data_IF_273053341761
#
_entry.id   IF_273053341761
#
_cell.length_a   1.000
_cell.length_b   1.000
_cell.length_c   1.000
_cell.angle_alpha   90.00
_cell.angle_beta   90.00
_cell.angle_gamma   90.00
#
_symmetry.space_group_name_H-M   'P 1'
#
loop_
_entity.id
_entity.type
_entity.pdbx_description
1 polymer ?
#
# COMPACT_ATOMS: atom_id res chain seq x y z
N UNK A 1 -8.59 7.10 -1.81
CA UNK A 1 -8.29 8.46 -2.24
C UNK A 1 -8.00 8.39 -4.02
N UNK A 2 -7.71 9.51 -4.61
CA UNK A 2 -7.98 9.11 -6.02
C UNK A 2 -6.21 8.82 -6.26
N UNK A 3 -5.96 7.51 -7.43
CA UNK A 3 -4.71 7.25 -7.03
C UNK A 3 -4.06 8.37 -8.54
N UNK A 4 -2.71 8.95 -8.12
CA UNK A 4 -2.02 10.23 -8.73
C UNK A 4 -1.94 9.91 -10.01
N UNK A 5 -2.07 10.57 -10.95
CA UNK A 5 -1.89 10.11 -11.92
C UNK A 5 -0.38 10.38 -12.64
N UNK A 6 -0.78 9.19 -13.40
CA UNK A 6 0.75 8.26 -13.84
C UNK A 6 1.07 7.25 -12.98
N UNK A 7 0.47 7.01 -12.01
CA UNK A 7 1.07 5.53 -10.86
C UNK A 7 0.85 4.48 -11.69
N UNK A 8 1.50 3.75 -11.61
CA UNK A 8 1.12 2.21 -11.99
C UNK A 8 1.24 1.23 -11.27
N UNK A 9 2.14 1.53 -10.16
CA UNK A 9 2.01 0.24 -8.86
C UNK A 9 1.90 1.46 -7.52
N UNK A 10 1.39 0.37 -6.63
CA UNK A 10 1.52 1.16 -5.31
C UNK A 10 1.99 -0.30 -4.51
N UNK A 11 2.68 0.42 -3.30
CA UNK A 11 3.61 -0.10 -2.42
C UNK A 11 2.65 -0.19 -1.22
N UNK A 12 2.66 -1.05 -0.58
CA UNK A 12 2.36 -1.20 1.08
C UNK A 12 3.14 -1.63 2.28
N UNK A 13 3.84 -0.79 3.34
CA UNK A 13 4.29 -1.41 4.28
C UNK A 13 3.92 -1.21 5.13
N UNK A 14 4.45 -2.72 5.97
CA UNK A 14 3.70 -3.06 7.24
C UNK A 14 4.63 -3.28 8.19
N UNK A 15 4.33 -2.77 9.25
CA UNK A 15 5.16 -2.94 10.61
C UNK A 15 4.69 -2.80 11.68
N UNK A 16 5.18 -3.21 13.06
CA UNK A 16 4.71 -3.42 14.26
C UNK A 16 5.46 -1.77 14.69
N UNK A 17 5.21 -1.26 15.68
CA UNK A 17 5.83 -0.20 16.52
C UNK A 17 6.35 -0.75 17.74
N UNK A 18 5.50 -0.87 18.32
CA UNK A 18 5.81 -0.98 19.91
C UNK A 18 5.62 -2.27 20.67
N UNK A 19 5.34 -3.20 20.74
CA UNK A 19 5.38 -5.10 21.30
C UNK A 19 5.45 -5.92 20.69
N UNK A 20 6.22 -7.01 21.03
CA UNK A 20 6.76 -8.21 20.55
C UNK A 20 5.34 -9.46 20.11
N UNK A 21 5.07 -10.04 19.63
CA UNK A 21 6.39 -10.38 18.34
C UNK A 21 6.15 -8.96 17.23
N UNK A 22 7.05 -8.94 16.61
CA UNK A 22 7.50 -7.85 15.88
C UNK A 22 7.60 -8.04 14.40
N UNK A 23 7.23 -7.84 13.68
CA UNK A 23 7.12 -7.64 12.36
C UNK A 23 7.81 -6.88 11.88
N UNK A 24 9.18 -6.53 11.56
CA UNK A 24 10.70 -5.88 11.06
C UNK A 24 10.09 -5.29 10.15
N UNK A 25 9.17 -5.77 8.61
CA UNK A 25 8.83 -4.90 7.48
C UNK A 25 8.28 -6.10 6.42
N UNK A 26 6.75 -5.67 6.58
CA UNK A 26 6.64 -6.39 5.07
C UNK A 26 6.19 -5.48 3.93
N UNK A 27 6.30 -5.81 3.00
CA UNK A 27 6.13 -5.00 1.63
C UNK A 27 5.42 -5.24 0.66
N UNK A 28 4.24 -5.51 0.50
CA UNK A 28 3.46 -5.68 -0.60
C UNK A 28 3.52 -4.70 -1.96
N UNK A 29 3.48 -5.23 -2.97
CA UNK A 29 3.39 -4.29 -4.07
C UNK A 29 2.19 -4.88 -5.14
N UNK A 30 1.05 -3.75 -5.43
CA UNK A 30 0.15 -4.12 -6.64
C UNK A 30 0.40 -3.18 -7.57
N UNK A 31 0.71 -4.07 -8.90
CA UNK A 31 0.54 -3.54 -10.24
C UNK A 31 -1.13 -3.30 -10.55
N UNK A 32 -1.38 -1.46 -10.12
CA UNK A 32 -2.38 -0.97 -10.53
C UNK A 32 -2.54 -0.80 -12.44
N UNK A 33 -1.57 -0.68 -12.81
CA UNK A 33 -1.95 -0.02 -14.44
C UNK A 33 -2.26 1.60 -13.94
N UNK A 34 -2.18 1.98 -15.45
CA UNK A 34 -3.06 3.28 -15.93
C UNK A 34 -4.42 3.56 -16.20
N UNK A 35 -4.89 4.45 -16.36
CA UNK A 35 -6.36 5.26 -16.84
C UNK A 35 -7.75 4.38 -15.92
N UNK A 36 -8.49 4.61 -16.54
CA UNK A 36 -9.72 4.10 -15.68
C UNK A 36 -9.39 2.28 -15.16
N UNK A 37 -8.82 1.36 -15.40
CA UNK A 37 -8.35 0.04 -15.33
C UNK A 37 -7.58 0.25 -14.39
N UNK A 38 -6.89 1.23 -14.23
CA UNK A 38 -5.67 1.99 -12.64
C UNK A 38 -6.44 1.86 -11.50
N UNK A 39 -7.71 2.78 -11.50
CA UNK A 39 -8.32 2.87 -10.59
C UNK A 39 -9.25 1.85 -9.82
N UNK A 40 -9.59 0.82 -10.92
CA UNK A 40 -10.39 -0.20 -10.53
C UNK A 40 -9.22 -1.31 -9.63
N UNK A 41 -7.99 -1.31 -10.18
CA UNK A 41 -6.88 -2.53 -9.16
C UNK A 41 -6.04 -1.28 -8.20
N UNK A 42 -6.42 -0.30 -8.35
CA UNK A 42 -6.09 0.49 -6.92
C UNK A 42 -7.17 0.03 -5.84
N UNK A 43 -8.80 0.78 -5.85
CA UNK A 43 -9.64 0.07 -5.33
C UNK A 43 -9.48 -1.02 -4.59
N UNK A 44 -8.95 -1.88 -5.62
CA UNK A 44 -8.87 -3.47 -4.84
C UNK A 44 -7.14 -3.45 -4.05
N UNK A 45 -6.53 -2.86 -4.69
CA UNK A 45 -5.23 -2.80 -3.78
C UNK A 45 -5.35 -2.11 -2.56
N UNK A 46 -6.42 -1.14 -1.95
CA UNK A 46 -6.76 -0.74 -0.70
C UNK A 46 -7.52 -1.28 -0.08
N UNK A 47 -8.46 -2.41 -0.49
CA UNK A 47 -9.36 -3.54 -0.01
C UNK A 47 -8.63 -4.48 0.54
N UNK A 48 -7.64 -5.19 -0.02
CA UNK A 48 -6.68 -5.52 -0.19
C UNK A 48 -5.65 -5.41 1.16
N UNK A 49 -5.45 -3.96 0.97
CA UNK A 49 -4.36 -3.41 2.59
C UNK A 49 -5.37 -3.56 3.79
N UNK A 50 -6.30 -2.44 3.66
CA UNK A 50 -6.94 -2.91 4.78
C UNK A 50 -7.48 -4.17 5.35
N UNK A 51 -7.82 -5.33 4.53
CA UNK A 51 -8.03 -6.77 5.07
C UNK A 51 -6.97 -7.49 5.99
N UNK A 52 -5.09 -6.82 5.17
CA UNK A 52 -4.15 -7.45 5.74
C UNK A 52 -3.72 -6.60 7.08
N UNK A 53 -4.36 -5.45 6.97
CA UNK A 53 -4.39 -4.45 8.41
C UNK A 53 -5.14 -4.96 9.47
N UNK A 54 -6.36 -5.26 9.09
CA UNK A 54 -7.46 -5.74 10.25
C UNK A 54 -6.50 -7.50 10.71
N UNK A 55 -6.14 -8.18 10.09
CA UNK A 55 -5.41 -9.63 10.00
C UNK A 55 -4.23 -9.16 10.89
N UNK A 56 -3.71 -8.07 10.62
CA UNK A 56 -2.28 -8.15 11.18
C UNK A 56 -2.43 -7.42 12.72
N UNK A 57 -3.67 -6.82 12.67
CA UNK A 57 -4.16 -5.94 14.21
C UNK A 57 -4.65 -7.45 15.08
N UNK A 58 -5.73 -8.71 14.20
CA UNK A 58 -5.88 -9.59 15.24
C UNK A 58 -5.01 -10.52 15.39
N UNK A 59 -3.78 -10.74 14.67
CA UNK A 59 -2.35 -11.78 15.02
C UNK A 59 -1.74 -10.85 16.40
N UNK A 60 -1.45 -9.53 15.93
CA UNK A 60 -0.42 -8.85 16.62
C UNK A 60 -1.75 -7.61 17.70
N UNK A 61 -2.71 -8.02 18.59
CA UNK A 61 -3.55 -7.37 19.53
C UNK A 61 -2.84 -6.04 20.47
N UNK A 62 -1.52 -6.46 20.76
CA UNK A 62 -0.83 -5.69 21.69
C UNK A 62 0.19 -5.35 21.07
N UNK A 63 0.01 -5.05 19.65
CA UNK A 63 1.13 -4.20 18.86
C UNK A 63 0.69 -3.04 18.20
N UNK A 64 1.07 -1.46 18.32
CA UNK A 64 0.15 -1.02 16.95
C UNK A 64 1.12 -1.15 15.75
N UNK A 65 0.00 -1.42 14.49
CA UNK A 65 0.40 -2.13 13.57
C UNK A 65 0.56 -0.24 12.66
N UNK A 66 1.68 -0.04 12.17
CA UNK A 66 2.54 1.11 11.52
C UNK A 66 1.63 0.36 9.85
N UNK A 67 0.98 1.14 9.26
CA UNK A 67 0.90 0.96 7.54
C UNK A 67 1.03 2.08 6.78
N UNK A 68 2.06 2.30 5.92
CA UNK A 68 2.32 2.89 4.64
C UNK A 68 1.99 3.12 3.53
N UNK A 69 1.90 3.87 2.52
CA UNK A 69 1.83 3.21 1.38
C UNK A 69 2.53 4.33 0.38
N UNK A 70 2.89 3.50 -1.11
CA UNK A 70 4.08 4.91 -1.67
C UNK A 70 3.47 4.02 -3.02
N UNK A 71 3.40 5.14 -4.03
CA UNK A 71 2.93 4.92 -5.16
C UNK A 71 4.17 5.12 -6.39
N UNK A 72 4.62 4.16 -7.29
CA UNK A 72 5.32 4.01 -8.43
C UNK A 72 4.95 4.01 -9.96
N UNK A 73 5.27 4.56 -10.53
CA UNK A 73 5.21 4.47 -12.06
C UNK A 73 5.93 6.03 -12.27
N UNK A 74 6.55 5.74 -13.67
CA UNK A 74 6.10 7.03 -14.57
C UNK A 74 5.38 6.95 -16.16
N UNK A 75 4.61 8.00 -16.58
CA UNK A 75 4.34 7.81 -17.96
C UNK A 75 6.09 8.01 -18.18
N UNK A 76 6.09 7.36 -19.61
CA UNK A 76 7.34 7.90 -20.08
C UNK A 76 6.91 9.30 -20.44
N UNK A 77 7.79 10.25 -20.00
CA UNK A 77 7.82 11.39 -20.46
C UNK A 77 6.65 12.28 -18.89
N UNK A 78 6.65 11.85 -18.06
CA UNK A 78 5.64 12.46 -17.00
C UNK A 78 6.64 12.68 -15.86
N UNK A 79 7.20 13.95 -15.41
CA UNK A 79 7.74 14.33 -14.46
C UNK A 79 7.39 14.25 -13.05
N UNK A 80 8.00 13.79 -11.92
CA UNK A 80 8.17 13.07 -10.81
C UNK A 80 7.10 14.45 -9.67
N UNK A 81 6.02 13.84 -9.27
CA UNK A 81 5.56 15.27 -8.14
C UNK A 81 6.62 15.36 -7.57
N UNK A 82 7.20 16.53 -6.96
CA UNK A 82 7.82 17.26 -5.80
C UNK A 82 7.51 17.27 -4.35
#
# INVERSE_FOLDING_TARGET
MPTPEGATEVEYQFSTRDYPPYITSWTVVFEIGSGTSGEAMHTMAEVAADAMVNWLRSEYPDSDIDASRSYTGSIAGAPWPE
#
